data_IF_315369416791
#
_entry.id   IF_315369416791
#
_cell.length_a   1.000
_cell.length_b   1.000
_cell.length_c   1.000
_cell.angle_alpha   90.00
_cell.angle_beta   90.00
_cell.angle_gamma   90.00
#
_symmetry.space_group_name_H-M   'P 1'
#
loop_
_entity.id
_entity.type
_entity.pdbx_description
1 polymer ?
#
# COMPACT_ATOMS: atom_id res chain seq x y z
N UNK A 1 25.87 20.98 21.06
CA UNK A 1 25.66 19.35 20.02
C UNK A 1 26.47 19.71 18.93
N UNK A 2 26.81 18.60 18.75
CA UNK A 2 28.28 18.05 17.75
C UNK A 2 28.01 18.53 16.51
N UNK A 3 28.10 19.54 15.94
CA UNK A 3 28.35 20.13 14.79
C UNK A 3 29.07 19.40 13.17
N UNK A 4 28.24 19.27 12.46
CA UNK A 4 29.25 18.29 11.39
C UNK A 4 30.23 19.83 10.60
N UNK A 5 31.26 19.29 10.78
CA UNK A 5 32.43 19.84 10.54
C UNK A 5 32.74 20.44 9.10
N UNK A 6 32.15 19.87 8.09
CA UNK A 6 31.98 19.97 6.59
C UNK A 6 30.51 18.98 6.02
N UNK A 7 30.34 19.99 5.08
CA UNK A 7 29.27 19.57 3.70
C UNK A 7 29.25 18.08 3.67
N UNK A 8 28.19 17.07 3.81
CA UNK A 8 28.35 15.98 3.03
C UNK A 8 28.19 16.34 1.27
N UNK A 9 29.21 15.50 0.48
CA UNK A 9 28.57 15.51 -0.86
C UNK A 9 26.73 15.10 -1.13
N UNK A 10 26.62 15.35 -2.53
CA UNK A 10 25.04 15.17 -2.91
C UNK A 10 25.01 13.03 -2.84
N UNK A 11 26.97 12.67 -3.62
CA UNK A 11 27.05 10.89 -3.91
C UNK A 11 26.60 10.81 -2.58
N UNK A 12 27.49 10.91 -1.48
CA UNK A 12 27.17 10.44 0.05
C UNK A 12 25.45 10.54 0.32
N UNK A 13 25.10 11.54 0.60
CA UNK A 13 23.39 11.65 0.33
C UNK A 13 22.62 11.06 -0.41
N UNK A 14 22.73 10.98 -1.55
CA UNK A 14 22.26 10.05 -2.59
C UNK A 14 23.02 8.20 -2.09
N UNK A 15 24.04 7.57 -1.66
CA UNK A 15 24.18 6.22 -1.37
C UNK A 15 23.28 6.36 0.27
N UNK A 16 23.16 7.15 1.00
CA UNK A 16 22.39 7.10 1.99
C UNK A 16 20.69 6.72 2.18
N UNK A 17 20.61 7.76 1.05
CA UNK A 17 18.95 7.06 0.97
C UNK A 17 18.64 6.23 -0.55
N UNK A 18 19.95 5.61 -0.80
CA UNK A 18 19.54 4.53 -1.50
C UNK A 18 18.72 3.63 -0.99
N UNK A 19 18.76 2.69 0.17
CA UNK A 19 18.26 2.18 1.33
C UNK A 19 16.77 2.46 1.40
N UNK A 20 16.35 4.03 1.71
CA UNK A 20 14.97 4.08 1.81
C UNK A 20 14.52 4.58 0.77
N UNK A 21 13.61 3.11 0.38
CA UNK A 21 13.05 3.09 -0.86
C UNK A 21 11.40 2.32 -0.28
N UNK A 22 10.57 2.72 -1.21
CA UNK A 22 9.10 2.05 -0.70
C UNK A 22 9.20 0.69 -1.48
N UNK A 23 8.67 -0.35 -0.88
CA UNK A 23 8.20 -1.63 -1.26
C UNK A 23 6.73 -1.50 -1.95
N UNK A 24 6.41 -2.10 -3.13
CA UNK A 24 4.98 -2.55 -3.37
C UNK A 24 4.33 -3.71 -3.18
N UNK A 25 3.25 -3.29 -2.15
CA UNK A 25 2.65 -5.01 -1.63
C UNK A 25 2.31 -5.33 -2.57
N UNK A 26 2.56 -6.81 -2.39
CA UNK A 26 1.24 -7.79 -3.24
C UNK A 26 0.06 -7.58 -3.21
N UNK A 27 -0.33 -7.71 -4.93
CA UNK A 27 -1.92 -7.13 -5.12
C UNK A 27 -2.19 -8.84 -5.80
N UNK A 28 -3.48 -9.31 -5.45
CA UNK A 28 -3.93 -10.28 -5.70
C UNK A 28 -5.48 -10.40 -6.66
N UNK A 29 -5.93 -10.63 -7.79
CA UNK A 29 -7.01 -10.43 -8.28
C UNK A 29 -8.39 -10.86 -7.28
N UNK A 30 -8.76 -9.86 -7.79
CA UNK A 30 -10.34 -10.38 -6.88
C UNK A 30 -11.35 -10.90 -7.60
N UNK A 31 -11.89 -11.79 -6.88
CA UNK A 31 -12.68 -12.64 -7.36
C UNK A 31 -13.77 -12.41 -7.93
N UNK A 32 -14.22 -11.20 -7.59
CA UNK A 32 -15.56 -10.66 -7.26
C UNK A 32 -16.05 -10.17 -8.67
N UNK A 33 -16.79 -10.04 -9.52
CA UNK A 33 -17.46 -9.75 -10.35
C UNK A 33 -18.09 -8.55 -10.36
N UNK A 34 -17.56 -6.99 -11.21
CA UNK A 34 -17.46 -5.78 -11.02
C UNK A 34 -17.25 -4.98 -9.63
N UNK A 35 -16.00 -5.63 -9.15
CA UNK A 35 -15.51 -4.83 -8.02
C UNK A 35 -14.21 -4.30 -8.31
N UNK A 36 -13.55 -4.04 -7.59
CA UNK A 36 -12.40 -3.69 -8.05
C UNK A 36 -11.46 -4.31 -8.17
N UNK A 37 -10.29 -4.52 -9.58
CA UNK A 37 -9.58 -6.05 -10.18
C UNK A 37 -8.54 -6.18 -9.25
N UNK A 38 -8.24 -5.66 -8.46
CA UNK A 38 -7.35 -6.44 -7.21
C UNK A 38 -7.71 -5.73 -6.06
N UNK A 39 -7.32 -6.67 -5.01
CA UNK A 39 -7.22 -6.28 -3.47
C UNK A 39 -5.69 -6.37 -2.96
N UNK A 40 -5.64 -5.91 -1.71
CA UNK A 40 -3.98 -6.51 -0.88
C UNK A 40 -4.77 -8.03 -0.59
N UNK A 41 -4.10 -8.81 0.25
CA UNK A 41 -4.28 -10.18 0.22
C UNK A 41 -4.75 -9.96 2.15
N UNK A 42 -5.44 -11.09 2.46
CA UNK A 42 -5.98 -11.23 3.32
C UNK A 42 -6.64 -9.68 4.09
N UNK A 43 -7.14 -8.69 3.24
CA UNK A 43 -8.19 -7.98 2.95
C UNK A 43 -9.39 -7.71 2.22
N UNK A 44 -10.27 -7.12 3.09
CA UNK A 44 -11.61 -6.82 2.28
C UNK A 44 -11.50 -5.98 1.44
N UNK A 45 -12.27 -6.08 0.21
CA UNK A 45 -12.53 -5.25 -0.72
C UNK A 45 -12.87 -3.45 0.06
N UNK A 46 -12.97 -2.48 -0.53
CA UNK A 46 -13.84 -1.34 -0.25
C UNK A 46 -15.21 -1.67 -0.63
N UNK A 47 -15.57 -2.55 -1.19
CA UNK A 47 -17.22 -2.60 -1.54
C UNK A 47 -17.56 -3.77 -0.44
N UNK A 48 -16.87 -4.09 0.62
CA UNK A 48 -17.17 -4.86 1.59
C UNK A 48 -17.50 -6.80 1.51
N UNK A 49 -16.60 -6.87 0.64
CA UNK A 49 -16.53 -8.08 0.08
C UNK A 49 -15.18 -9.01 0.43
N UNK A 50 -14.99 -10.00 1.25
CA UNK A 50 -14.00 -10.96 1.67
C UNK A 50 -14.14 -12.31 1.33
N UNK A 51 -13.34 -13.08 0.34
CA UNK A 51 -13.29 -14.27 0.23
C UNK A 51 -14.85 -14.87 -0.98
N UNK A 52 -14.82 -13.70 -1.87
CA UNK A 52 -16.25 -13.69 -2.56
C UNK A 52 -17.96 -13.71 -1.36
N UNK A 53 -17.41 -13.32 -0.16
CA UNK A 53 -18.89 -13.28 0.74
C UNK A 53 -19.23 -11.74 0.96
N UNK A 54 -20.14 -11.62 1.00
CA UNK A 54 -20.39 -9.80 1.75
C UNK A 54 -19.81 -10.07 3.08
N UNK A 55 -19.31 -8.73 3.36
CA UNK A 55 -18.99 -8.89 4.72
C UNK A 55 -20.77 -8.20 5.60
N UNK A 56 -21.00 -8.77 7.08
CA UNK A 56 -21.89 -8.62 8.01
C UNK A 56 -21.94 -6.73 8.08
N UNK A 57 -22.82 -6.04 7.88
CA UNK A 57 -23.00 -4.70 8.14
C UNK A 57 -22.42 -3.67 7.36
N UNK A 58 -22.18 -3.94 6.11
CA UNK A 58 -21.54 -3.33 4.87
C UNK A 58 -23.02 -2.95 4.06
N UNK A 59 -23.26 -1.66 4.23
CA UNK A 59 -24.14 -0.97 3.52
C UNK A 59 -23.54 -0.76 2.42
N UNK A 60 -24.48 -1.53 1.40
CA UNK A 60 -24.39 -0.65 -0.13
C UNK A 60 -24.38 0.97 -0.52
N UNK A 61 -23.57 1.60 -1.14
CA UNK A 61 -23.90 3.01 -1.36
C UNK A 61 -25.35 2.83 -2.22
N UNK A 62 -26.39 2.98 -1.67
CA UNK A 62 -27.93 3.12 -2.44
C UNK A 62 -27.20 4.54 -2.77
N UNK A 63 -26.97 4.74 -4.20
CA UNK A 63 -27.04 6.34 -5.04
C UNK A 63 -28.27 6.89 -5.02
#
# INVERSE_FOLDING_TARGET
MPNPKRKHSHARSAKRRGTWRTEMPELVPNKQQGGSPFVLPHTATPDGYYKGRRLPGYKDRTR
#
